data_IF_301292715789
#
_entry.id   IF_301292715789
#
_cell.length_a   1.000
_cell.length_b   1.000
_cell.length_c   1.000
_cell.angle_alpha   90.00
_cell.angle_beta   90.00
_cell.angle_gamma   90.00
#
_symmetry.space_group_name_H-M   'P 1'
#
loop_
_entity.id
_entity.type
_entity.pdbx_description
1 polymer ?
#
# COMPACT_ATOMS: atom_id res chain seq x y z
N UNK A 1 -24.94 -23.64 18.52
CA UNK A 1 -24.23 -22.48 18.78
C UNK A 1 -22.90 -23.12 18.37
N UNK A 2 -22.23 -22.27 17.91
CA UNK A 2 -20.66 -22.63 17.43
C UNK A 2 -20.04 -21.29 17.96
N UNK A 3 -18.64 -22.15 19.40
CA UNK A 3 -17.97 -20.96 19.31
C UNK A 3 -16.94 -20.51 18.51
N UNK A 4 -17.43 -19.11 19.01
CA UNK A 4 -15.94 -18.50 18.14
C UNK A 4 -14.97 -18.49 18.94
N UNK A 5 -14.14 -18.95 18.07
CA UNK A 5 -12.62 -19.68 18.32
C UNK A 5 -11.78 -18.48 18.10
N UNK A 6 -11.83 -17.80 19.54
CA UNK A 6 -11.20 -16.15 19.58
C UNK A 6 -9.47 -16.42 18.77
N UNK A 7 -9.42 -15.82 17.47
CA UNK A 7 -8.47 -15.40 17.11
C UNK A 7 -7.66 -14.56 17.78
N UNK A 8 -6.71 -15.01 18.54
CA UNK A 8 -5.83 -13.69 19.21
C UNK A 8 -5.26 -12.93 18.03
N UNK A 9 -5.94 -11.89 18.23
CA UNK A 9 -5.35 -10.55 17.83
C UNK A 9 -3.35 -10.99 17.59
N UNK A 10 -2.99 -11.07 16.58
CA UNK A 10 -1.46 -11.25 16.20
C UNK A 10 -0.67 -10.14 17.16
N UNK A 11 0.75 -10.52 18.23
CA UNK A 11 1.68 -9.58 18.55
C UNK A 11 2.28 -8.86 17.87
N UNK A 12 2.60 -7.38 18.08
CA UNK A 12 3.43 -6.88 17.00
C UNK A 12 4.69 -7.30 16.66
N UNK A 13 5.27 -8.62 17.52
CA UNK A 13 6.40 -9.22 16.78
C UNK A 13 5.76 -10.43 15.67
N UNK A 14 4.45 -10.94 15.73
CA UNK A 14 4.22 -11.96 14.88
C UNK A 14 3.80 -10.76 13.43
N UNK A 15 3.09 -9.59 14.29
CA UNK A 15 2.42 -9.27 12.94
C UNK A 15 4.15 -8.54 11.92
N UNK A 16 4.73 -7.95 12.31
CA UNK A 16 6.30 -8.17 11.89
C UNK A 16 7.10 -9.04 11.61
N UNK A 17 6.86 -10.21 11.69
CA UNK A 17 7.56 -11.08 10.93
C UNK A 17 6.69 -11.73 9.87
N UNK A 18 5.43 -11.41 10.01
CA UNK A 18 4.33 -11.57 8.58
C UNK A 18 4.89 -10.59 7.20
N UNK A 19 5.06 -9.23 7.90
CA UNK A 19 5.58 -8.55 6.74
C UNK A 19 6.79 -8.80 6.47
N UNK A 20 7.58 -8.85 6.96
CA UNK A 20 9.07 -9.89 6.48
C UNK A 20 8.80 -11.06 5.65
N UNK A 21 8.08 -12.06 6.31
CA UNK A 21 8.17 -12.84 5.24
C UNK A 21 7.13 -12.47 3.91
N UNK A 22 6.21 -11.67 4.03
CA UNK A 22 5.36 -11.52 3.02
C UNK A 22 6.61 -10.60 2.10
N UNK A 23 7.72 -9.64 2.49
CA UNK A 23 8.83 -8.91 1.84
C UNK A 23 9.55 -10.14 0.95
N UNK A 24 10.22 -11.08 1.81
CA UNK A 24 10.82 -11.84 1.80
C UNK A 24 10.32 -13.06 0.08
N UNK A 25 9.04 -13.22 0.19
CA UNK A 25 8.87 -14.21 -0.53
C UNK A 25 8.36 -13.61 -1.87
N UNK A 26 8.31 -11.93 -2.01
CA UNK A 26 8.33 -11.07 -3.29
C UNK A 26 9.76 -10.50 -3.52
N UNK A 27 10.73 -10.30 -2.47
CA UNK A 27 12.02 -10.01 -2.57
C UNK A 27 13.16 -10.56 -2.33
N UNK A 28 14.02 -10.93 -3.49
CA UNK A 28 15.66 -11.43 -3.08
C UNK A 28 15.93 -12.85 -2.44
N UNK A 29 16.48 -13.42 -3.32
CA UNK A 29 17.59 -14.39 -2.28
C UNK A 29 18.02 -14.14 -1.42
N UNK A 30 18.46 -14.67 -0.14
CA UNK A 30 18.70 -14.36 1.06
C UNK A 30 20.62 -13.79 1.19
N UNK A 31 21.31 -13.48 1.26
CA UNK A 31 22.57 -13.29 1.23
C UNK A 31 23.37 -14.48 1.30
N UNK A 32 23.05 -15.01 2.54
CA UNK A 32 23.51 -16.64 2.60
C UNK A 32 23.74 -17.28 1.37
N UNK A 33 22.10 -17.57 0.66
CA UNK A 33 21.86 -18.48 -0.40
C UNK A 33 22.55 -17.89 -1.89
N UNK A 34 22.58 -16.43 -1.53
CA UNK A 34 23.47 -15.94 -2.94
C UNK A 34 24.98 -16.05 -2.98
N UNK A 35 25.72 -16.41 -1.42
CA UNK A 35 26.95 -16.84 -0.93
C UNK A 35 26.85 -17.94 -1.59
N UNK A 36 26.21 -18.96 -0.80
CA UNK A 36 25.96 -20.18 -1.36
C UNK A 36 26.44 -20.23 -3.33
N UNK A 37 25.43 -19.83 -3.45
CA UNK A 37 25.49 -19.83 -5.45
C UNK A 37 26.58 -19.21 -6.01
N UNK A 38 27.24 -18.47 -5.07
CA UNK A 38 28.63 -17.74 -5.58
C UNK A 38 29.68 -18.04 -5.29
N UNK A 39 30.06 -19.29 -3.94
CA UNK A 39 30.78 -20.22 -4.05
C UNK A 39 30.93 -21.13 -5.00
N UNK A 40 29.77 -21.75 -5.51
CA UNK A 40 28.97 -22.84 -5.93
C UNK A 40 29.86 -22.70 -7.56
N UNK A 41 29.36 -21.41 -7.84
CA UNK A 41 30.15 -20.62 -9.13
C UNK A 41 31.41 -20.67 -9.36
N UNK A 42 31.97 -20.65 -8.11
CA UNK A 42 33.48 -20.39 -8.09
C UNK A 42 34.27 -21.66 -8.57
N UNK A 43 33.17 -22.71 -7.91
CA UNK A 43 33.93 -24.43 -7.68
C UNK A 43 33.18 -24.75 -9.40
N UNK A 44 33.17 -24.30 -9.88
CA UNK A 44 32.42 -24.42 -11.73
C UNK A 44 30.80 -24.92 -11.90
N UNK A 45 30.03 -24.88 -10.37
CA UNK A 45 28.66 -25.09 -10.80
C UNK A 45 27.67 -23.64 -10.77
N UNK A 46 27.37 -23.28 -11.59
CA UNK A 46 27.09 -21.66 -12.22
C UNK A 46 25.16 -22.36 -12.04
N UNK A 47 24.80 -23.10 -12.39
CA UNK A 47 23.68 -23.10 -12.34
C UNK A 47 22.31 -21.99 -11.51
N UNK A 48 22.91 -22.26 -10.05
CA UNK A 48 22.28 -21.68 -9.38
C UNK A 48 22.50 -19.91 -9.02
N UNK A 49 23.92 -19.87 -9.83
CA UNK A 49 24.16 -18.52 -10.12
C UNK A 49 23.35 -17.67 -11.67
N UNK A 50 23.06 -18.47 -12.09
CA UNK A 50 22.31 -17.97 -13.82
C UNK A 50 20.66 -18.08 -13.33
N UNK A 51 20.11 -18.53 -12.24
CA UNK A 51 18.81 -18.56 -12.20
C UNK A 51 18.66 -17.75 -11.05
N UNK A 52 19.57 -17.20 -10.05
CA UNK A 52 19.39 -15.92 -9.63
C UNK A 52 19.25 -14.92 -10.05
N UNK A 53 20.67 -14.80 -11.32
CA UNK A 53 20.63 -13.66 -11.97
C UNK A 53 19.56 -13.28 -12.57
N UNK A 54 19.19 -14.30 -13.32
CA UNK A 54 17.67 -14.39 -14.51
C UNK A 54 16.27 -14.08 -13.79
N UNK A 55 16.15 -14.46 -12.58
CA UNK A 55 15.47 -13.98 -11.66
C UNK A 55 15.49 -12.79 -11.39
N UNK A 56 16.60 -11.63 -10.63
CA UNK A 56 17.17 -10.58 -10.82
C UNK A 56 16.86 -9.82 -12.00
N UNK A 57 16.75 -10.01 -13.00
CA UNK A 57 16.45 -9.64 -14.61
C UNK A 57 15.07 -9.66 -14.93
N UNK A 58 14.41 -10.85 -14.50
CA UNK A 58 13.01 -10.64 -14.65
C UNK A 58 12.68 -9.90 -13.27
N UNK A 59 12.61 -9.52 -12.49
CA UNK A 59 12.33 -8.76 -10.99
C UNK A 59 12.63 -7.17 -11.55
N UNK A 60 13.53 -7.01 -12.27
CA UNK A 60 14.05 -5.85 -13.12
C UNK A 60 13.02 -5.71 -13.94
N UNK A 61 12.57 -6.09 -15.00
CA UNK A 61 11.52 -6.37 -15.79
C UNK A 61 10.37 -5.75 -15.23
N UNK A 62 9.63 -6.84 -14.76
CA UNK A 62 8.47 -6.06 -13.64
C UNK A 62 8.68 -5.22 -12.81
N UNK A 63 9.66 -4.77 -12.56
CA UNK A 63 9.62 -3.30 -11.64
C UNK A 63 9.30 -2.56 -12.71
N UNK A 64 9.89 -2.51 -14.07
CA UNK A 64 10.23 -1.49 -14.95
C UNK A 64 9.06 -1.84 -15.73
N UNK A 65 8.27 -2.68 -15.33
CA UNK A 65 6.81 -3.21 -16.41
C UNK A 65 5.47 -2.13 -15.21
N UNK A 66 5.70 -2.40 -13.82
CA UNK A 66 4.76 -2.07 -13.18
C UNK A 66 4.90 -0.55 -13.07
N UNK A 67 5.89 0.20 -12.93
CA UNK A 67 6.21 1.89 -13.39
C UNK A 67 5.84 2.48 -14.59
N UNK A 68 5.83 1.90 -15.89
CA UNK A 68 5.10 1.89 -17.04
C UNK A 68 3.77 1.48 -17.22
N UNK A 69 3.25 0.48 -16.68
CA UNK A 69 1.46 -0.19 -16.59
C UNK A 69 0.96 1.38 -15.13
N UNK A 70 1.68 1.25 -14.11
CA UNK A 70 1.31 2.30 -13.39
C UNK A 70 1.58 3.88 -14.07
N UNK A 71 2.13 4.40 -15.64
CA UNK A 71 1.29 5.33 -16.22
C UNK A 71 0.71 5.84 -16.68
N UNK A 72 0.31 4.40 -17.81
CA UNK A 72 -0.26 4.38 -18.62
C UNK A 72 -1.77 3.96 -18.45
N UNK A 73 -2.00 3.26 -17.74
CA UNK A 73 -3.31 2.74 -17.11
C UNK A 73 -4.40 4.18 -16.46
N UNK A 74 -3.54 5.24 -16.35
CA UNK A 74 -4.81 6.16 -15.51
C UNK A 74 -5.22 7.40 -16.24
N UNK A 75 -5.63 7.23 -16.42
CA UNK A 75 -6.27 8.55 -17.55
C UNK A 75 -7.38 9.40 -16.63
N UNK A 76 -7.30 8.98 -15.71
CA UNK A 76 -8.79 9.46 -14.60
C UNK A 76 -8.56 9.53 -13.33
N UNK A 77 -7.88 11.10 -13.00
CA UNK A 77 -7.51 11.10 -11.78
C UNK A 77 -8.17 10.90 -9.99
N UNK A 78 -9.53 10.37 -10.72
CA UNK A 78 -10.46 9.98 -9.79
C UNK A 78 -10.67 8.41 -9.66
N UNK A 79 -9.61 7.81 -10.30
CA UNK A 79 -9.46 6.11 -10.19
C UNK A 79 -9.80 5.82 -8.73
N UNK A 80 -8.58 6.48 -8.36
CA UNK A 80 -7.70 5.95 -6.97
C UNK A 80 -8.34 6.04 -6.48
N UNK A 81 -9.26 7.22 -6.21
CA UNK A 81 -10.28 7.17 -4.82
C UNK A 81 -11.45 6.25 -4.67
N UNK A 82 -12.19 5.64 -5.95
CA UNK A 82 -12.55 4.54 -6.11
C UNK A 82 -12.10 3.04 -5.51
N UNK A 83 -11.14 3.45 -6.04
CA UNK A 83 -10.29 2.10 -5.39
C UNK A 83 -10.15 1.85 -4.29
N UNK A 84 -9.48 3.11 -3.64
CA UNK A 84 -9.72 3.48 -1.74
C UNK A 84 -11.03 3.17 -1.54
N UNK A 85 -12.30 3.73 -1.89
CA UNK A 85 -13.39 3.23 -1.49
C UNK A 85 -14.09 1.74 -1.38
N UNK A 86 -13.34 1.49 -2.73
CA UNK A 86 -14.02 0.19 -2.67
C UNK A 86 -12.94 -0.74 -2.23
N UNK A 87 -12.02 -0.93 -1.74
CA UNK A 87 -11.14 -1.44 -0.45
C UNK A 87 -11.68 -1.58 0.76
N UNK A 88 -12.23 -0.39 0.99
CA UNK A 88 -12.85 0.12 2.36
C UNK A 88 -14.26 -0.74 2.33
N UNK A 89 -15.17 -0.61 1.69
CA UNK A 89 -16.73 -1.45 1.55
C UNK A 89 -15.68 -3.04 1.63
N UNK A 90 -14.70 -3.74 0.67
CA UNK A 90 -14.58 -4.52 0.98
C UNK A 90 -14.14 -5.32 2.48
N UNK A 91 -13.76 -4.15 3.16
CA UNK A 91 -13.54 -4.26 4.68
C UNK A 91 -14.49 -5.30 5.59
N UNK A 92 -13.86 -5.44 6.97
CA UNK A 92 -15.08 -6.05 8.08
C UNK A 92 -15.14 -5.20 9.08
N UNK A 93 -16.45 -4.93 9.31
CA UNK A 93 -16.67 -3.47 10.45
C UNK A 93 -17.46 -4.84 12.10
N UNK A 94 -17.77 -3.52 12.73
CA UNK A 94 -18.33 -4.43 13.66
C UNK A 94 -19.78 -4.18 13.98
N UNK A 95 -20.33 -5.07 14.35
CA UNK A 95 -21.94 -5.15 13.49
C UNK A 95 -22.70 -4.12 14.43
N UNK A 96 -22.45 -3.50 14.94
CA UNK A 96 -22.43 -2.11 15.83
C UNK A 96 -22.08 -0.88 15.39
N UNK A 97 -21.41 -0.79 13.93
CA UNK A 97 -20.41 0.41 13.80
C UNK A 97 -21.22 0.90 12.60
N UNK A 98 -21.31 2.18 12.53
CA UNK A 98 -21.40 2.52 11.38
C UNK A 98 -20.22 2.71 10.50
N UNK A 99 -19.89 1.71 9.29
CA UNK A 99 -18.43 1.86 8.52
C UNK A 99 -18.46 3.38 7.97
N UNK A 100 -17.12 3.73 7.93
CA UNK A 100 -16.97 4.89 7.55
C UNK A 100 -15.35 5.08 6.93
N UNK A 101 -15.07 5.89 6.49
CA UNK A 101 -13.72 6.34 5.31
C UNK A 101 -13.46 7.80 5.77
N UNK A 102 -12.86 8.48 6.18
CA UNK A 102 -12.23 9.74 6.32
C UNK A 102 -11.33 10.26 5.28
N UNK A 103 -11.35 10.88 4.00
CA UNK A 103 -10.00 11.66 3.43
C UNK A 103 -10.00 12.59 3.95
N UNK A 104 -8.00 12.88 4.28
CA UNK A 104 -8.34 14.41 4.77
C UNK A 104 -6.75 14.84 3.82
N UNK A 105 -6.70 15.92 3.26
CA UNK A 105 -5.95 16.48 2.51
C UNK A 105 -4.73 17.17 2.83
N UNK A 106 -3.64 17.06 2.57
CA UNK A 106 -2.64 17.93 3.18
C UNK A 106 -1.54 18.35 2.13
N UNK A 107 -0.84 19.32 1.96
CA UNK A 107 -0.22 20.09 1.09
C UNK A 107 1.00 19.39 0.34
N UNK A 108 1.34 18.00 1.40
CA UNK A 108 2.41 16.92 0.65
C UNK A 108 1.75 15.58 1.25
N UNK A 109 0.58 15.19 1.44
CA UNK A 109 -0.24 13.81 1.67
C UNK A 109 -1.61 13.80 1.39
N UNK A 110 -1.83 12.64 1.19
CA UNK A 110 -3.32 12.57 2.04
C UNK A 110 -3.43 11.49 2.95
N UNK A 111 -4.56 11.30 3.89
CA UNK A 111 -4.75 10.85 4.81
C UNK A 111 -6.14 9.68 4.89
N UNK A 112 -6.04 8.77 4.61
CA UNK A 112 -7.27 7.80 4.62
C UNK A 112 -7.49 7.29 5.82
N UNK A 113 -8.39 7.28 6.27
CA UNK A 113 -8.93 6.37 7.88
C UNK A 113 -9.93 5.77 7.51
N UNK A 114 -10.03 4.34 8.12
CA UNK A 114 -11.03 3.34 8.12
C UNK A 114 -11.26 2.88 9.64
N UNK A 115 -12.61 3.02 9.99
CA UNK A 115 -12.90 2.46 11.55
C UNK A 115 -13.44 0.77 11.23
N UNK A 116 -13.06 -0.04 10.24
CA UNK A 116 -12.84 -1.51 9.79
C UNK A 116 -12.41 -1.86 11.31
N UNK A 117 -12.07 -3.52 11.47
CA UNK A 117 -11.93 -4.16 12.48
C UNK A 117 -10.43 -4.68 12.31
N UNK A 118 -9.72 -4.19 11.41
CA UNK A 118 -8.25 -3.78 11.44
C UNK A 118 -7.68 -5.13 9.87
N UNK A 119 -6.90 -5.29 9.21
CA UNK A 119 -6.44 -6.38 8.43
C UNK A 119 -5.80 -7.59 9.00
N UNK A 120 -5.99 -8.68 7.92
CA UNK A 120 -5.51 -9.80 8.06
C UNK A 120 -4.42 -9.75 7.14
N UNK A 121 -3.69 -10.78 7.42
CA UNK A 121 -2.55 -11.29 6.33
C UNK A 121 -3.27 -11.45 5.19
N UNK A 122 -3.92 -11.91 4.70
CA UNK A 122 -4.88 -11.83 3.44
C UNK A 122 -4.87 -10.83 2.66
N UNK A 123 -5.33 -9.30 3.56
CA UNK A 123 -5.53 -7.98 3.07
C UNK A 123 -4.23 -7.15 2.62
N UNK A 124 -3.02 -7.75 3.49
CA UNK A 124 -1.54 -7.29 2.97
C UNK A 124 -1.00 -8.36 1.67
N UNK A 125 -1.66 -9.70 1.54
CA UNK A 125 -0.89 -10.16 0.22
C UNK A 125 -1.50 -9.86 -0.49
N UNK A 126 -2.71 -9.29 -0.57
CA UNK A 126 -3.79 -8.67 -1.65
C UNK A 126 -2.98 -7.21 -1.86
N UNK A 127 -3.05 -6.35 -0.71
CA UNK A 127 -2.21 -5.14 -0.89
C UNK A 127 -0.92 -5.17 -1.98
N UNK A 128 -0.32 -6.21 -1.54
CA UNK A 128 1.34 -6.88 -2.04
C UNK A 128 1.16 -7.68 -3.79
N UNK A 129 0.09 -7.71 -4.15
CA UNK A 129 -0.02 -8.58 -5.70
C UNK A 129 0.01 -7.68 -6.44
N UNK A 130 0.34 -7.99 -8.39
CA UNK A 130 0.21 -8.06 -9.15
C UNK A 130 -0.66 -8.75 -10.20
N UNK A 131 -1.55 -8.21 -10.99
CA UNK A 131 -2.86 -8.96 -11.50
C UNK A 131 -3.03 -10.55 -11.18
N UNK A 132 -4.33 -11.01 -11.93
CA UNK A 132 -4.95 -11.74 -10.91
C UNK A 132 -5.29 -11.64 -9.50
N UNK A 133 -6.98 -11.10 -10.05
CA UNK A 133 -7.65 -11.41 -8.72
C UNK A 133 -8.77 -12.13 -8.49
N UNK A 134 -8.86 -13.52 -8.14
CA UNK A 134 -9.91 -14.48 -8.43
C UNK A 134 -11.15 -14.14 -8.18
N UNK A 135 -11.70 -12.52 -8.09
CA UNK A 135 -13.17 -12.82 -8.12
C UNK A 135 -13.55 -12.70 -9.70
N UNK A 136 -15.00 -13.26 -9.13
CA UNK A 136 -15.86 -13.58 -10.31
C UNK A 136 -16.24 -12.22 -11.60
N UNK A 137 -15.90 -11.85 -12.38
CA UNK A 137 -16.78 -11.09 -13.17
C UNK A 137 -18.17 -10.88 -13.02
N UNK A 138 -18.97 -9.84 -12.44
CA UNK A 138 -20.15 -9.55 -11.99
C UNK A 138 -20.41 -8.73 -11.28
N UNK A 139 -20.89 -7.91 -12.02
CA UNK A 139 -22.11 -6.74 -11.27
C UNK A 139 -21.35 -5.46 -10.81
N UNK A 140 -20.59 -4.21 -11.30
CA UNK A 140 -20.13 -2.87 -10.71
C UNK A 140 -18.92 -2.29 -11.60
N UNK A 141 -18.49 -1.57 -11.25
CA UNK A 141 -17.18 -0.95 -11.67
C UNK A 141 -16.23 -1.78 -10.83
N UNK A 142 -16.48 -3.14 -10.94
CA UNK A 142 -15.47 -4.23 -10.62
C UNK A 142 -13.99 -4.23 -10.45
N UNK A 143 -13.34 -4.02 -9.76
CA UNK A 143 -11.53 -3.87 -10.55
C UNK A 143 -11.08 -5.38 -10.51
N UNK A 144 -11.08 -5.40 -12.11
CA UNK A 144 -10.13 -6.43 -12.71
C UNK A 144 -8.88 -5.66 -12.63
N UNK A 145 -8.22 -6.97 -11.92
CA UNK A 145 -6.76 -6.82 -11.92
C UNK A 145 -6.36 -6.54 -10.56
N UNK A 146 -5.73 -7.13 -9.94
CA UNK A 146 -5.20 -6.82 -8.42
C UNK A 146 -3.90 -5.59 -8.92
N UNK A 147 -4.13 -4.71 -9.04
CA UNK A 147 -3.45 -3.20 -9.55
C UNK A 147 -4.32 -2.21 -8.88
N UNK A 148 -5.65 -2.23 -8.63
CA UNK A 148 -6.12 -1.42 -8.15
C UNK A 148 -5.28 -0.50 -6.84
N UNK A 149 -4.92 -0.63 -5.67
CA UNK A 149 -4.48 0.34 -4.67
C UNK A 149 -3.50 0.75 -5.39
N UNK A 150 -2.48 0.12 -6.12
CA UNK A 150 -1.01 0.33 -7.20
C UNK A 150 -1.19 1.75 -7.71
N UNK A 151 -2.67 2.28 -7.96
CA UNK A 151 -3.10 3.24 -8.79
C UNK A 151 -2.43 4.58 -7.87
N UNK A 152 -2.31 4.47 -6.46
CA UNK A 152 -2.55 5.82 -5.60
C UNK A 152 -0.70 6.23 -5.64
N UNK A 153 0.06 4.92 -6.14
CA UNK A 153 1.78 6.03 -6.38
C UNK A 153 1.92 6.29 -7.71
N UNK A 154 0.71 6.67 -8.59
CA UNK A 154 0.17 8.27 -9.34
C UNK A 154 0.69 9.85 -8.60
N UNK A 155 0.38 9.55 -7.30
CA UNK A 155 0.50 10.47 -6.54
C UNK A 155 1.18 10.69 -5.36
N UNK A 156 1.58 9.90 -4.78
CA UNK A 156 2.16 9.35 -3.76
C UNK A 156 3.70 8.52 -4.24
N UNK A 157 4.35 9.01 -3.80
CA UNK A 157 5.79 8.50 -3.79
C UNK A 157 5.77 6.85 -2.79
N UNK A 158 5.30 7.49 -1.58
CA UNK A 158 4.88 6.22 -0.58
C UNK A 158 4.07 5.94 -0.05
N UNK A 159 3.36 4.92 0.08
CA UNK A 159 2.13 4.71 0.83
C UNK A 159 2.52 3.97 2.27
N UNK A 160 2.59 4.65 3.13
CA UNK A 160 2.36 4.00 5.03
C UNK A 160 0.72 3.52 5.16
N UNK A 161 0.95 2.38 5.72
CA UNK A 161 -0.70 1.83 5.98
C UNK A 161 -0.15 1.35 7.53
N UNK A 162 -0.86 1.63 8.40
CA UNK A 162 -0.96 1.11 9.79
C UNK A 162 -2.32 0.87 9.52
N UNK A 163 -2.56 -0.97 10.51
CA UNK A 163 -4.03 -1.54 10.76
C UNK A 163 -3.54 -2.37 11.48
N UNK A 164 -3.78 -1.89 13.06
CA UNK A 164 -2.91 -2.37 14.44
C UNK A 164 -3.43 -3.98 14.45
N UNK A 165 -2.26 -4.95 14.38
CA UNK A 165 -1.11 -5.03 14.76
C UNK A 165 -0.51 -4.67 13.53
N UNK A 166 -0.55 -4.24 12.34
CA UNK A 166 -0.09 -3.97 11.35
C UNK A 166 0.86 -3.06 11.12
N UNK A 167 2.27 -2.73 10.55
CA UNK A 167 2.78 -1.05 10.11
C UNK A 167 3.84 -1.38 9.06
N UNK A 168 3.56 -0.98 7.73
CA UNK A 168 4.27 -1.17 7.04
C UNK A 168 4.15 -0.31 6.15
N UNK A 169 4.95 0.11 4.96
CA UNK A 169 5.14 0.87 3.70
C UNK A 169 5.35 0.08 2.30
N UNK A 170 5.25 0.83 1.73
CA UNK A 170 4.90 0.50 -0.23
C UNK A 170 5.87 1.72 -0.41
N UNK A 171 7.15 1.82 -1.13
CA UNK A 171 7.94 2.90 -1.99
C UNK A 171 8.03 2.91 -3.70
N UNK A 172 7.43 3.19 -3.83
CA UNK A 172 7.92 3.37 -5.56
C UNK A 172 9.23 3.44 -6.15
N UNK A 173 9.98 3.80 -5.09
CA UNK A 173 11.53 4.23 -5.47
C UNK A 173 12.16 2.95 -5.43
N UNK A 174 12.00 2.02 -4.70
CA UNK A 174 12.55 0.95 -4.23
C UNK A 174 12.16 0.08 -5.77
N UNK A 175 12.83 -1.02 -5.59
CA UNK A 175 12.83 -2.01 -6.48
C UNK A 175 11.79 -3.35 -5.78
N UNK A 176 10.59 -3.32 -6.75
CA UNK A 176 9.39 -3.90 -6.52
C UNK A 176 8.89 -3.36 -4.82
N UNK A 177 9.13 -2.14 -4.66
CA UNK A 177 8.94 -1.38 -2.90
C UNK A 177 7.46 -0.87 -3.37
N UNK A 178 6.93 -0.68 -4.55
CA UNK A 178 5.14 -0.89 -4.62
C UNK A 178 4.02 -2.18 -4.31
N UNK A 179 5.15 -3.43 -3.86
CA UNK A 179 4.79 -4.58 -3.99
C UNK A 179 5.22 -5.68 -2.75
N UNK A 180 6.38 -5.50 -2.51
CA UNK A 180 7.45 -5.70 -1.36
C UNK A 180 6.97 -4.32 -0.04
N UNK A 181 6.44 -5.08 0.61
CA UNK A 181 5.97 -4.33 2.04
C UNK A 181 7.71 -4.04 2.81
N UNK A 182 7.68 -3.13 4.18
CA UNK A 182 8.87 -3.04 4.77
C UNK A 182 8.13 -2.44 6.16
N UNK A 183 8.33 -3.08 7.02
CA UNK A 183 8.05 -2.64 8.46
C UNK A 183 8.32 -1.39 8.37
N UNK A 184 7.04 -0.66 9.26
CA UNK A 184 7.47 0.99 9.32
C UNK A 184 6.26 1.68 10.35
N UNK A 185 6.94 1.15 11.53
CA UNK A 185 6.46 1.16 12.98
C UNK A 185 6.62 2.63 13.70
N UNK A 186 7.64 3.10 13.23
CA UNK A 186 8.31 4.25 13.74
C UNK A 186 7.56 5.66 12.84
N UNK A 187 6.88 5.42 12.07
CA UNK A 187 6.37 6.80 11.20
C UNK A 187 4.78 7.26 11.76
N UNK A 188 4.19 6.20 12.43
CA UNK A 188 2.77 6.32 13.09
C UNK A 188 2.16 6.78 14.39
N UNK A 189 3.98 6.60 15.01
CA UNK A 189 3.74 6.78 16.77
C UNK A 189 3.22 5.91 17.26
N UNK A 190 2.85 6.78 18.99
CA UNK A 190 2.09 5.95 19.36
C UNK A 190 0.51 6.02 19.16
N UNK A 191 -0.16 4.67 19.08
CA UNK A 191 -1.87 4.57 18.43
C UNK A 191 -2.53 6.04 17.90
N UNK A 192 -3.12 5.48 16.30
CA UNK A 192 -3.56 6.82 16.13
C UNK A 192 -5.41 6.81 16.15
N UNK A 193 -6.04 7.58 15.81
CA UNK A 193 -7.23 7.74 16.38
C UNK A 193 -8.42 6.75 15.45
N UNK A 194 -7.75 5.90 14.69
CA UNK A 194 -8.49 5.05 13.90
C UNK A 194 -8.01 3.67 13.86
N UNK A 195 -8.92 2.63 13.01
CA UNK A 195 -7.71 1.43 13.35
C UNK A 195 -7.34 1.26 12.33
N UNK A 196 -7.53 1.98 11.42
CA UNK A 196 -6.94 1.71 9.68
C UNK A 196 -6.10 2.71 9.69
N UNK A 197 -5.25 2.80 9.02
CA UNK A 197 -4.97 4.48 8.51
C UNK A 197 -3.93 3.57 7.26
N UNK A 198 -4.01 5.05 6.23
CA UNK A 198 -3.09 4.83 5.31
C UNK A 198 -2.89 6.30 4.18
N UNK A 199 -1.68 6.65 4.86
CA UNK A 199 -0.93 7.98 4.72
C UNK A 199 0.09 7.61 2.90
N UNK A 200 -0.41 8.51 2.48
CA UNK A 200 -0.11 8.63 0.96
C UNK A 200 1.16 10.05 0.58
N UNK A 201 2.22 9.96 0.55
CA UNK A 201 3.03 10.65 0.98
C UNK A 201 3.67 11.08 -0.16
N UNK A 202 3.38 12.68 -1.09
CA UNK A 202 3.37 13.00 -2.72
C UNK A 202 5.13 12.98 -1.99
N UNK A 203 5.97 13.62 -3.81
CA UNK A 203 6.97 13.69 -4.26
C UNK A 203 7.68 14.89 -3.21
N UNK A 204 8.70 15.33 -2.55
CA UNK A 204 8.97 16.66 -2.07
C UNK A 204 9.20 17.88 -3.28
N UNK A 205 9.52 17.00 -4.47
CA UNK A 205 9.89 18.50 -5.52
C UNK A 205 8.30 19.43 -5.93
N UNK A 206 7.21 18.24 -5.54
CA UNK A 206 6.11 19.06 -6.41
C UNK A 206 4.99 18.72 -5.28
N UNK A 207 4.57 19.84 -4.87
CA UNK A 207 3.24 19.94 -4.40
C UNK A 207 1.99 19.99 -5.36
N UNK A 208 1.82 18.64 -5.61
CA UNK A 208 0.22 17.73 -5.66
C UNK A 208 -0.97 18.76 -5.25
N UNK A 209 -1.40 19.64 -5.94
CA UNK A 209 -2.60 20.21 -5.88
C UNK A 209 -4.08 19.61 -5.76
N UNK A 210 -3.87 19.03 -4.78
CA UNK A 210 -4.80 17.46 -4.50
C UNK A 210 -6.21 17.90 -5.15
N UNK A 211 -5.98 19.31 -4.14
CA UNK A 211 -7.64 20.59 -4.32
C UNK A 211 -7.70 20.52 -6.18
N UNK A 212 -7.05 20.33 -7.16
CA UNK A 212 -7.21 20.17 -8.59
C UNK A 212 -7.68 18.80 -9.34
N UNK A 213 -6.96 17.85 -7.79
CA UNK A 213 -7.50 15.81 -8.42
C UNK A 213 -8.84 16.30 -8.02
N UNK A 214 -9.36 17.05 -6.92
CA UNK A 214 -11.01 17.00 -6.44
C UNK A 214 -11.53 17.97 -7.15
N UNK A 215 -11.25 18.85 -8.14
CA UNK A 215 -12.09 19.71 -8.96
C UNK A 215 -12.49 21.13 -8.10
N UNK A 216 -11.61 21.68 -7.26
CA UNK A 216 -11.30 22.98 -6.60
C UNK A 216 -10.84 23.69 -7.32
N UNK A 217 -11.33 24.86 -7.50
CA UNK A 217 -10.32 26.35 -8.08
C UNK A 217 -8.92 26.61 -7.54
N UNK A 218 -7.85 26.90 -7.68
CA UNK A 218 -6.60 27.38 -6.91
C UNK A 218 -6.92 28.57 -6.13
N UNK A 219 -7.01 28.95 -4.95
CA UNK A 219 -6.56 30.18 -4.43
C UNK A 219 -5.04 30.56 -4.11
N UNK A 220 -4.61 31.40 -4.80
CA UNK A 220 -3.24 31.50 -4.87
C UNK A 220 -3.12 32.60 -3.68
N UNK A 221 -1.25 32.67 -2.96
CA UNK A 221 -0.82 33.15 -2.47
C UNK A 221 -0.53 32.79 -0.73
N UNK A 222 0.44 32.01 -0.35
CA UNK A 222 1.44 32.98 0.89
C UNK A 222 2.75 31.77 0.78
N UNK A 223 4.05 32.39 1.49
CA UNK A 223 5.29 31.78 1.39
C UNK A 223 5.59 30.50 2.31
N UNK A 224 6.55 29.69 2.03
CA UNK A 224 6.80 28.34 2.97
C UNK A 224 7.61 29.40 4.17
N UNK A 225 7.08 29.12 5.22
CA UNK A 225 7.63 29.02 6.67
C UNK A 225 7.94 27.36 7.03
N UNK A 226 8.75 26.73 7.40
CA UNK A 226 8.95 25.71 8.01
C UNK A 226 8.46 25.66 9.42
N UNK A 227 7.20 25.19 9.26
CA UNK A 227 6.33 24.56 10.82
C UNK A 227 4.81 24.10 9.77
N UNK A 228 4.67 22.91 10.22
CA UNK A 228 3.37 21.88 9.77
C UNK A 228 2.28 22.90 9.92
N UNK A 229 1.26 23.50 8.81
CA UNK A 229 0.77 24.46 8.72
C UNK A 229 -1.08 23.94 9.79
N UNK A 230 -1.41 24.11 10.55
CA UNK A 230 -2.69 23.13 11.77
C UNK A 230 -3.93 22.47 10.77
N UNK A 231 -4.05 23.21 9.49
CA UNK A 231 -5.09 23.48 8.86
C UNK A 231 -5.26 21.84 7.87
N UNK A 232 -5.49 20.74 8.20
CA UNK A 232 -6.04 19.63 7.01
C UNK A 232 -7.50 20.24 6.47
N UNK A 233 -7.65 20.01 4.88
CA UNK A 233 -9.09 20.18 4.33
C UNK A 233 -9.37 18.91 4.86
N UNK A 234 -10.40 18.63 5.44
CA UNK A 234 -11.44 17.63 5.64
C UNK A 234 -12.25 17.70 4.00
N UNK A 235 -12.05 16.43 3.30
CA UNK A 235 -12.65 16.42 1.96
C UNK A 235 -13.84 15.75 2.37
N UNK A 236 -13.80 14.85 2.68
CA UNK A 236 -15.09 13.98 2.94
C UNK A 236 -15.11 12.51 4.10
N UNK A 237 -16.24 12.71 5.20
CA UNK A 237 -16.64 12.01 5.44
C UNK A 237 -17.49 11.19 4.58
N UNK A 238 -17.45 10.00 4.46
CA UNK A 238 -18.29 8.99 3.42
C UNK A 238 -18.66 7.97 4.20
N UNK A 239 -19.79 8.12 4.15
CA UNK A 239 -20.57 6.52 4.95
C UNK A 239 -20.43 5.71 3.74
N UNK A 240 -19.90 4.29 4.24
CA UNK A 240 -19.44 3.19 3.04
C UNK A 240 -20.82 1.94 3.54
N UNK A 241 -21.03 1.22 1.98
CA UNK A 241 -22.38 0.51 1.84
C UNK A 241 -21.74 -0.91 2.00
N UNK A 242 -22.83 -1.39 3.12
CA UNK A 242 -22.41 -2.76 3.22
C UNK A 242 -23.20 -3.70 1.93
#
# INVERSE_FOLDING_TARGET
MATDSGRLVPTLHEAERTIQNIAQSRGSYTEAFRREAQEAADRGDNRILQLIQGYEEFKSIAARSLQIISEDLFTCNARFLMEIIQNADDNQYHENSEPSLTIAVYPNAVRIGSNEKGYTEDNIVSLCRVGKSTKPVGHGYTGEKGIGFKSVFKIARKAHIRSHPYYFELDKDRELGMITPQWDREYFGVRGSVQTAIVLEGPTSEPHNFSLLLGKPSCRDSPCHNSFPPSAETLAHIPLRQ
#
